data_IF_646012486299
#
_entry.id   IF_646012486299
#
_cell.length_a   1.000
_cell.length_b   1.000
_cell.length_c   1.000
_cell.angle_alpha   90.00
_cell.angle_beta   90.00
_cell.angle_gamma   90.00
#
_symmetry.space_group_name_H-M   'P 1'
#
loop_
_entity.id
_entity.type
_entity.pdbx_description
1 polymer ?
#
# COMPACT_ATOMS: atom_id res chain seq x y z
N UNK A 1 43.19 19.30 -36.24
CA UNK A 1 42.41 18.37 -36.08
C UNK A 1 42.05 17.07 -34.97
N UNK A 2 40.96 17.92 -34.58
CA UNK A 2 39.82 17.22 -32.96
C UNK A 2 38.41 16.94 -32.92
N UNK A 3 38.98 15.79 -33.11
CA UNK A 3 37.59 14.82 -33.75
C UNK A 3 36.84 14.69 -31.63
N UNK A 4 36.07 15.58 -31.91
CA UNK A 4 35.17 15.61 -29.64
C UNK A 4 34.80 14.08 -29.97
N UNK A 5 35.18 13.59 -29.04
CA UNK A 5 34.95 12.34 -28.28
C UNK A 5 33.51 12.26 -28.23
N UNK A 6 32.88 11.27 -28.50
CA UNK A 6 31.41 10.79 -28.07
C UNK A 6 31.38 9.89 -26.97
N UNK A 7 31.25 10.77 -25.45
CA UNK A 7 31.81 9.88 -24.69
C UNK A 7 29.98 9.19 -24.82
N UNK A 8 29.34 7.91 -25.11
CA UNK A 8 28.22 7.41 -25.00
C UNK A 8 27.95 7.86 -23.57
N UNK A 9 27.46 8.55 -22.86
CA UNK A 9 26.87 8.54 -21.34
C UNK A 9 25.64 7.18 -21.66
N UNK A 10 25.53 6.12 -20.82
CA UNK A 10 24.94 5.13 -20.09
C UNK A 10 23.98 5.18 -19.75
N UNK A 11 22.47 5.10 -20.10
CA UNK A 11 21.44 5.62 -19.40
C UNK A 11 21.39 5.21 -18.33
N UNK A 12 20.60 5.66 -17.17
CA UNK A 12 20.27 5.26 -15.87
C UNK A 12 20.09 3.49 -15.24
N UNK A 13 19.51 3.01 -16.40
CA UNK A 13 19.05 1.21 -16.43
C UNK A 13 20.26 0.52 -16.25
N UNK A 14 21.27 1.47 -17.41
CA UNK A 14 22.62 0.10 -18.35
C UNK A 14 23.30 0.49 -16.83
N UNK A 15 23.37 1.45 -16.49
CA UNK A 15 24.67 2.01 -15.08
C UNK A 15 24.59 1.05 -13.94
N UNK A 16 23.15 0.67 -13.44
CA UNK A 16 22.66 0.13 -12.68
C UNK A 16 22.78 -1.34 -12.88
N UNK A 17 22.39 -2.09 -14.36
CA UNK A 17 22.66 -3.05 -14.75
C UNK A 17 24.35 -3.46 -14.34
N UNK A 18 25.31 -2.59 -14.96
CA UNK A 18 26.66 -2.66 -14.96
C UNK A 18 26.97 -2.88 -13.65
N UNK A 19 26.37 -2.14 -12.57
CA UNK A 19 26.71 -2.10 -11.23
C UNK A 19 26.39 -3.75 -10.79
N UNK A 20 24.70 -4.01 -10.89
CA UNK A 20 24.49 -5.48 -10.67
C UNK A 20 25.51 -6.16 -11.04
N UNK A 21 25.89 -6.71 -12.16
CA UNK A 21 26.69 -7.36 -13.12
C UNK A 21 28.35 -7.83 -12.26
N UNK A 22 28.76 -6.78 -11.46
CA UNK A 22 29.95 -6.60 -10.86
C UNK A 22 29.67 -7.83 -9.14
N UNK A 23 28.41 -7.99 -9.04
CA UNK A 23 28.25 -8.36 -7.47
C UNK A 23 28.83 -9.83 -8.00
N UNK A 24 28.85 -10.60 -6.61
CA UNK A 24 29.04 -12.13 -6.80
C UNK A 24 27.67 -12.42 -7.07
N UNK A 25 27.10 -13.52 -7.27
CA UNK A 25 26.01 -14.74 -7.36
C UNK A 25 25.72 -14.59 -5.77
N UNK A 26 26.03 -14.71 -4.70
CA UNK A 26 25.62 -14.32 -3.30
C UNK A 26 24.87 -13.29 -3.00
N UNK A 27 25.40 -11.83 -3.44
CA UNK A 27 25.11 -10.80 -3.43
C UNK A 27 24.05 -10.58 -4.27
N UNK A 28 23.94 -11.28 -5.69
CA UNK A 28 22.90 -10.88 -6.40
C UNK A 28 21.97 -12.05 -5.84
N UNK A 29 21.43 -12.57 -5.03
CA UNK A 29 20.40 -13.44 -3.80
C UNK A 29 19.93 -12.59 -3.12
N UNK A 30 21.03 -12.04 -1.92
CA UNK A 30 20.60 -11.19 -1.37
C UNK A 30 19.60 -9.76 -1.42
N UNK A 31 20.37 -9.42 -2.56
CA UNK A 31 19.98 -8.24 -3.22
C UNK A 31 18.46 -8.25 -3.90
N UNK A 32 17.65 -9.47 -4.45
CA UNK A 32 16.65 -10.24 -4.77
C UNK A 32 15.93 -10.31 -3.91
N UNK A 33 16.12 -10.69 -3.10
CA UNK A 33 15.49 -10.74 -2.01
C UNK A 33 14.96 -9.62 -1.29
N UNK A 34 16.08 -8.54 -1.17
CA UNK A 34 15.62 -7.20 -0.29
C UNK A 34 14.54 -6.61 -1.70
N UNK A 35 14.96 -6.65 -2.85
CA UNK A 35 13.91 -6.37 -3.82
C UNK A 35 12.61 -6.45 -3.78
N UNK A 36 12.42 -7.39 -4.30
CA UNK A 36 11.07 -8.36 -4.09
C UNK A 36 10.70 -7.87 -2.62
N UNK A 37 10.92 -7.85 -1.74
CA UNK A 37 10.41 -7.21 -0.41
C UNK A 37 10.10 -6.13 -0.41
N UNK A 38 11.15 -5.11 -0.70
CA UNK A 38 11.00 -3.34 -0.93
C UNK A 38 9.53 -3.51 -1.71
N UNK A 39 9.21 -3.62 -2.81
CA UNK A 39 8.65 -3.82 -4.16
C UNK A 39 7.08 -4.49 -4.02
N UNK A 40 7.25 -5.48 -2.18
CA UNK A 40 5.93 -5.87 -1.74
C UNK A 40 5.48 -4.19 -1.03
N UNK A 41 6.19 -4.26 -0.22
CA UNK A 41 6.11 -3.01 0.36
C UNK A 41 5.97 -1.75 -0.08
N UNK A 42 6.07 -1.17 -0.95
CA UNK A 42 5.28 -0.13 -1.95
C UNK A 42 4.45 -0.22 -2.57
N UNK A 43 4.52 -1.87 -3.35
CA UNK A 43 2.78 -1.76 -3.72
C UNK A 43 1.78 -1.56 -2.41
N UNK A 44 2.42 -2.19 -1.06
CA UNK A 44 0.94 -2.03 -0.08
C UNK A 44 0.92 -0.66 0.18
N UNK A 45 1.96 0.32 0.41
CA UNK A 45 1.50 1.59 0.39
C UNK A 45 0.97 2.85 -0.77
N UNK A 46 1.13 2.04 -1.90
CA UNK A 46 0.63 2.19 -3.26
C UNK A 46 -0.63 1.93 -2.75
N UNK A 47 -1.33 1.00 -2.68
CA UNK A 47 -2.32 0.56 -2.53
C UNK A 47 -3.20 1.32 -1.24
N UNK A 48 -2.60 1.45 -0.22
CA UNK A 48 -3.08 2.32 1.32
C UNK A 48 -3.48 3.79 0.38
N UNK A 49 -2.08 4.46 -0.14
CA UNK A 49 -2.36 5.69 -0.38
C UNK A 49 -3.28 6.12 -1.71
N UNK A 50 -3.62 4.98 -2.27
CA UNK A 50 -4.74 5.20 -3.29
C UNK A 50 -6.10 5.40 -2.78
N UNK A 51 -6.70 5.18 -1.40
CA UNK A 51 -7.59 5.49 -0.47
C UNK A 51 -7.77 6.45 0.33
N UNK A 52 -8.68 7.42 -0.22
CA UNK A 52 -8.37 9.03 0.18
C UNK A 52 -9.47 8.75 1.59
N UNK A 53 -8.80 9.01 2.81
CA UNK A 53 -10.04 9.16 4.16
C UNK A 53 -10.54 10.62 3.61
N UNK A 54 -11.98 9.97 4.20
CA UNK A 54 -13.46 10.44 3.27
C UNK A 54 -13.30 11.80 4.62
N UNK A 55 -13.81 12.35 4.09
CA UNK A 55 -13.82 13.73 5.01
C UNK A 55 -15.21 13.02 6.54
N UNK A 56 -14.34 13.27 7.89
CA UNK A 56 -15.88 13.06 9.09
C UNK A 56 -15.17 11.43 9.12
N UNK A 57 -13.91 11.78 8.81
CA UNK A 57 -13.45 9.90 9.06
C UNK A 57 -12.39 10.24 9.79
N UNK A 58 -12.03 8.81 10.82
CA UNK A 58 -10.04 8.91 10.99
C UNK A 58 -9.98 7.38 10.99
N UNK A 59 -8.92 7.44 10.66
CA UNK A 59 -8.22 6.08 10.47
C UNK A 59 -7.64 5.42 11.12
N UNK A 60 -8.40 4.97 12.11
CA UNK A 60 -6.87 4.05 13.53
C UNK A 60 -6.33 2.92 13.13
N UNK A 61 -6.33 2.23 12.25
CA UNK A 61 -5.64 0.88 11.69
C UNK A 61 -6.21 0.20 10.76
N UNK A 62 -5.24 0.48 9.70
CA UNK A 62 -5.57 -0.35 8.11
C UNK A 62 -4.63 -1.60 7.73
N UNK A 63 -5.04 -2.59 7.43
CA UNK A 63 -4.89 -3.97 7.03
C UNK A 63 -5.12 -4.13 5.77
N UNK A 64 -4.39 -4.69 5.17
CA UNK A 64 -4.08 -5.21 3.50
C UNK A 64 -4.51 -6.52 4.00
N UNK A 65 -5.04 -7.69 2.43
CA UNK A 65 -5.19 -8.75 2.03
C UNK A 65 -5.46 -8.59 0.64
N UNK A 66 -4.25 -9.32 0.12
CA UNK A 66 -4.13 -9.67 -1.43
C UNK A 66 -4.70 -7.96 -2.28
N UNK A 67 -6.00 -7.88 -2.70
CA UNK A 67 -6.46 -6.58 -3.43
C UNK A 67 -6.86 -5.93 -2.87
N UNK A 68 -7.38 -6.75 -1.71
CA UNK A 68 -8.50 -5.99 -0.29
C UNK A 68 -7.32 -4.97 0.77
N UNK A 69 -8.20 -3.40 1.03
CA UNK A 69 -7.57 -2.66 1.64
C UNK A 69 -8.70 -2.90 3.26
N UNK A 70 -8.30 -3.15 4.27
CA UNK A 70 -9.13 -3.31 5.65
C UNK A 70 -8.63 -1.84 6.13
N UNK A 71 -9.59 -0.88 6.78
CA UNK A 71 -9.39 0.29 7.97
C UNK A 71 -10.38 -0.08 8.78
N UNK A 72 -9.67 0.60 10.02
CA UNK A 72 -10.62 0.65 11.02
C UNK A 72 -11.20 1.78 11.37
N UNK A 73 -11.98 2.46 11.29
CA UNK A 73 -12.39 4.04 10.78
C UNK A 73 -13.40 4.51 12.39
N UNK A 74 -13.19 5.94 12.67
CA UNK A 74 -13.91 6.24 13.16
C UNK A 74 -14.72 7.60 12.60
N UNK A 75 -16.08 7.24 12.63
CA UNK A 75 -16.87 8.23 12.05
C UNK A 75 -18.12 8.94 12.06
N UNK A 76 -17.96 10.47 11.86
CA UNK A 76 -18.62 11.62 11.85
C UNK A 76 -20.29 10.85 11.38
N UNK A 77 -21.56 10.99 11.95
CA UNK A 77 -22.76 10.79 11.37
C UNK A 77 -23.68 12.24 10.87
N UNK A 78 -22.51 13.09 10.96
CA UNK A 78 -23.11 14.71 10.48
C UNK A 78 -24.67 15.19 11.07
N UNK A 79 -24.86 14.63 12.38
CA UNK A 79 -26.41 15.70 12.94
C UNK A 79 -25.45 16.30 14.23
N UNK A 80 -25.99 17.65 14.05
CA UNK A 80 -25.21 19.18 14.37
C UNK A 80 -25.00 18.60 16.02
N UNK A 81 -26.33 17.58 16.49
CA UNK A 81 -26.67 17.45 18.26
C UNK A 81 -25.73 15.87 18.94
N UNK A 82 -25.14 15.37 17.64
CA UNK A 82 -24.16 14.06 18.25
C UNK A 82 -22.98 14.19 18.74
N UNK A 83 -22.77 13.67 19.98
CA UNK A 83 -21.22 13.45 20.47
C UNK A 83 -20.27 14.12 19.21
N UNK A 84 -20.52 12.58 18.10
CA UNK A 84 -19.20 13.09 17.20
C UNK A 84 -19.03 14.50 16.01
N UNK A 85 -19.55 15.43 16.80
CA UNK A 85 -19.76 16.90 16.12
C UNK A 85 -18.82 17.44 17.01
N UNK A 86 -18.69 16.80 18.09
CA UNK A 86 -17.86 17.40 19.42
C UNK A 86 -16.36 16.59 19.40
N UNK A 87 -16.28 15.74 18.47
CA UNK A 87 -14.77 15.07 18.28
C UNK A 87 -14.76 13.47 19.03
N UNK A 88 -16.16 13.32 19.52
CA UNK A 88 -16.35 11.98 20.02
C UNK A 88 -16.77 10.69 19.09
N UNK A 89 -15.55 10.64 17.73
CA UNK A 89 -16.60 9.71 16.66
C UNK A 89 -17.40 8.24 16.87
N UNK A 90 -18.31 8.52 16.40
CA UNK A 90 -18.66 6.54 16.32
C UNK A 90 -17.76 5.66 15.57
N UNK A 91 -17.94 4.44 16.74
CA UNK A 91 -17.32 3.35 16.04
C UNK A 91 -15.99 3.00 17.10
N UNK A 92 -14.76 2.86 16.84
CA UNK A 92 -14.63 2.39 15.24
C UNK A 92 -14.95 1.45 14.56
N UNK A 93 -15.32 1.50 13.08
CA UNK A 93 -15.82 0.10 12.48
C UNK A 93 -14.81 -0.45 11.24
N UNK A 94 -15.03 -1.57 11.27
CA UNK A 94 -14.43 -1.68 10.04
C UNK A 94 -14.61 -1.63 8.50
N UNK A 95 -14.10 -1.19 7.60
CA UNK A 95 -14.69 -1.10 6.24
C UNK A 95 -13.20 -2.01 5.48
N UNK A 96 -13.66 -2.73 4.50
CA UNK A 96 -12.97 -3.00 2.96
C UNK A 96 -13.14 -2.12 1.81
N UNK A 97 -12.07 -1.46 1.26
CA UNK A 97 -11.79 -1.05 0.26
C UNK A 97 -11.72 -2.16 -0.69
N UNK A 98 -12.03 -1.72 -2.27
CA UNK A 98 -11.78 -3.37 -2.68
C UNK A 98 -11.72 -2.22 -4.47
N UNK A 99 -10.98 -2.66 -5.22
CA UNK A 99 -10.98 -1.86 -6.70
C UNK A 99 -11.75 -3.08 -7.55
N UNK A 100 -12.80 -2.66 -8.46
CA UNK A 100 -13.27 -3.13 -9.81
C UNK A 100 -12.58 -2.19 -10.59
N UNK A 101 -11.55 -2.28 -11.51
CA UNK A 101 -10.76 -1.63 -12.41
C UNK A 101 -10.75 -0.02 -11.45
N UNK A 102 -11.36 1.17 -12.36
CA UNK A 102 -11.03 2.34 -11.88
C UNK A 102 -11.77 2.87 -10.76
N UNK A 103 -12.68 1.95 -10.58
CA UNK A 103 -13.73 2.22 -9.43
C UNK A 103 -13.59 1.76 -8.14
N UNK A 104 -13.21 2.67 -6.74
CA UNK A 104 -13.30 1.79 -5.42
C UNK A 104 -14.55 1.98 -4.97
N UNK A 105 -14.81 0.47 -4.82
CA UNK A 105 -16.06 0.26 -3.59
C UNK A 105 -15.97 0.40 -1.81
N UNK A 106 -16.29 0.30 -1.27
CA UNK A 106 -16.31 0.55 0.23
C UNK A 106 -17.62 -0.31 0.80
N UNK A 107 -16.89 -1.59 1.67
CA UNK A 107 -18.01 -2.36 2.37
C UNK A 107 -17.98 -2.07 3.86
N UNK A 108 -19.19 -1.49 4.39
CA UNK A 108 -18.75 -1.97 6.11
C UNK A 108 -19.06 -3.02 6.44
N UNK A 109 -18.07 -3.86 7.25
CA UNK A 109 -18.13 -4.88 8.04
C UNK A 109 -18.58 -4.97 9.26
N UNK A 110 -18.37 -4.41 10.47
CA UNK A 110 -18.84 -3.90 11.90
C UNK A 110 -17.73 -3.32 13.03
N UNK A 111 -17.66 -4.10 14.08
CA UNK A 111 -17.11 -3.95 15.21
C UNK A 111 -15.44 -4.64 14.81
N UNK A 112 -15.77 -5.93 14.71
CA UNK A 112 -14.96 -7.18 14.22
C UNK A 112 -14.40 -7.21 13.45
N UNK A 113 -13.41 -7.60 12.83
CA UNK A 113 -12.80 -8.42 11.71
C UNK A 113 -12.54 -9.58 12.36
N UNK A 114 -13.61 -10.49 11.67
CA UNK A 114 -13.64 -11.77 11.63
C UNK A 114 -12.02 -12.18 11.02
N UNK A 115 -11.55 -13.15 11.97
CA UNK A 115 -9.77 -13.54 12.00
C UNK A 115 -10.09 -14.13 11.16
N UNK A 116 -11.08 -14.75 10.33
CA UNK A 116 -10.51 -15.57 8.73
C UNK A 116 -10.74 -14.73 7.38
N UNK A 117 -11.20 -13.64 7.87
CA UNK A 117 -11.06 -12.17 7.14
C UNK A 117 -9.58 -11.73 7.22
N UNK A 118 -9.49 -11.79 7.90
CA UNK A 118 -7.95 -11.39 8.99
C UNK A 118 -6.73 -11.67 8.02
N UNK A 119 -7.13 -13.84 8.47
CA UNK A 119 -5.67 -14.45 8.08
C UNK A 119 -5.84 -14.52 6.32
N UNK A 120 -6.81 -14.62 5.81
CA UNK A 120 -6.84 -14.15 4.27
C UNK A 120 -5.97 -13.11 3.69
N UNK A 121 -5.55 -12.15 4.95
CA UNK A 121 -4.62 -11.10 4.71
C UNK A 121 -3.05 -11.45 4.76
N UNK A 122 -2.62 -12.48 5.14
CA UNK A 122 -1.52 -13.16 5.37
C UNK A 122 -1.50 -14.13 3.45
N UNK A 123 -0.46 -13.48 2.62
CA UNK A 123 -0.71 -14.09 1.64
C UNK A 123 -0.36 -15.71 1.09
N UNK A 124 -1.67 -16.34 0.63
CA UNK A 124 -1.20 -17.82 -0.11
C UNK A 124 -0.61 -16.98 -1.04
N UNK A 125 0.92 -17.83 -1.20
CA UNK A 125 1.85 -17.69 -2.49
C UNK A 125 0.83 -18.71 -3.12
N UNK A 126 0.77 -18.94 -4.41
CA UNK A 126 0.69 -20.02 -5.65
C UNK A 126 1.05 -19.05 -6.51
#
# INVERSE_FOLDING_TARGET
>A
MATPNLQETLSPREELQQQILKLSLKDKEILLGWLKATTKEEKQQAVAAQVPVKKGREVVQTLQSGTTLYRLEGVKCGKKKCKCARGQLHGPYWYAYHWKGKKMTSTYIGKKLDEAIAIAAEPNGE
#
